data_IF_763973465708
#
_entry.id   IF_763973465708
#
_cell.length_a   1.000
_cell.length_b   1.000
_cell.length_c   1.000
_cell.angle_alpha   90.00
_cell.angle_beta   90.00
_cell.angle_gamma   90.00
#
_symmetry.space_group_name_H-M   'P 1'
#
loop_
_entity.id
_entity.type
_entity.pdbx_description
1 polymer ?
#
# COMPACT_ATOMS: atom_id res chain seq x y z
N UNK A 1 18.62 14.24 -6.38
CA UNK A 1 17.36 14.23 -7.65
C UNK A 1 17.14 15.28 -7.14
N UNK A 2 16.75 16.28 -5.91
CA UNK A 2 16.27 17.05 -5.30
C UNK A 2 15.79 18.63 -6.70
N UNK A 3 15.32 19.37 -6.65
CA UNK A 3 15.28 20.36 -7.62
C UNK A 3 15.06 19.98 -9.44
N UNK A 4 15.30 18.72 -9.54
CA UNK A 4 14.69 18.11 -10.95
C UNK A 4 13.56 18.25 -11.16
N UNK A 5 12.68 18.06 -10.34
CA UNK A 5 11.09 17.29 -10.76
C UNK A 5 10.16 18.35 -9.49
N UNK A 6 8.99 19.37 -9.68
CA UNK A 6 8.00 19.68 -8.92
C UNK A 6 7.78 18.57 -7.85
N UNK A 7 7.63 17.17 -7.92
CA UNK A 7 6.72 16.42 -6.59
C UNK A 7 8.18 15.47 -6.99
N UNK A 8 8.38 14.83 -6.15
CA UNK A 8 9.53 13.14 -5.97
C UNK A 8 8.47 12.54 -5.19
N UNK A 9 8.68 11.07 -5.56
CA UNK A 9 8.17 9.90 -4.66
C UNK A 9 9.11 9.16 -4.38
N UNK A 10 8.87 8.64 -2.97
CA UNK A 10 9.91 7.70 -2.40
C UNK A 10 10.10 6.22 -2.90
N UNK A 11 11.23 5.52 -2.97
CA UNK A 11 10.88 3.83 -3.07
C UNK A 11 9.54 3.70 -1.82
N UNK A 12 9.02 2.75 -1.86
CA UNK A 12 8.42 2.05 -0.94
C UNK A 12 8.25 1.80 0.09
N UNK A 13 7.94 2.29 1.28
CA UNK A 13 8.72 2.24 2.82
C UNK A 13 6.99 1.00 3.30
N UNK A 14 7.73 0.15 3.83
CA UNK A 14 6.83 -0.51 4.71
C UNK A 14 6.44 -0.09 5.77
N UNK A 15 4.99 -0.45 6.13
CA UNK A 15 3.98 0.00 7.14
C UNK A 15 4.39 -0.86 8.20
N UNK A 16 4.28 -2.14 8.03
CA UNK A 16 4.87 -3.61 9.52
C UNK A 16 5.75 -4.03 9.08
N UNK A 17 7.31 -4.77 9.83
CA UNK A 17 7.38 -5.59 9.70
C UNK A 17 6.91 -7.18 8.97
N UNK A 18 6.00 -7.61 8.86
CA UNK A 18 6.05 -8.40 8.12
C UNK A 18 5.45 -7.82 6.33
N UNK A 19 5.74 -6.51 6.04
CA UNK A 19 5.00 -6.13 4.84
C UNK A 19 6.34 -5.76 4.26
N UNK A 20 7.69 -5.73 4.70
CA UNK A 20 8.91 -5.73 4.39
C UNK A 20 9.62 -6.71 2.78
N UNK A 21 9.56 -5.61 1.64
CA UNK A 21 10.49 -6.54 0.93
C UNK A 21 11.49 -6.40 0.50
N UNK A 22 12.56 -5.38 1.12
CA UNK A 22 14.00 -5.54 1.20
C UNK A 22 14.31 -4.84 2.16
N UNK A 23 15.75 -5.68 2.69
CA UNK A 23 16.52 -5.44 4.07
C UNK A 23 16.83 -4.03 4.15
N UNK A 24 17.16 -3.23 3.01
CA UNK A 24 17.51 -1.89 3.36
C UNK A 24 15.92 -0.81 2.73
N UNK A 25 15.03 -1.34 2.77
CA UNK A 25 13.72 -0.71 2.61
C UNK A 25 13.54 0.23 3.84
N UNK A 26 12.59 1.42 3.23
CA UNK A 26 12.18 2.89 4.10
C UNK A 26 11.03 1.75 5.26
N UNK A 27 11.16 2.14 6.26
CA UNK A 27 10.88 2.14 7.70
C UNK A 27 9.54 2.99 7.77
N UNK A 28 8.49 3.10 8.20
CA UNK A 28 7.53 3.78 8.62
C UNK A 28 6.98 3.06 9.67
N UNK A 29 7.06 1.92 10.23
CA UNK A 29 6.23 1.03 10.48
C UNK A 29 6.07 1.20 12.41
N UNK A 30 6.98 2.11 12.71
CA UNK A 30 7.02 2.93 13.82
C UNK A 30 7.60 3.83 14.29
N UNK A 31 7.46 5.05 15.21
CA UNK A 31 7.37 6.13 15.57
C UNK A 31 9.04 6.15 16.07
N UNK A 32 10.20 5.46 15.90
CA UNK A 32 11.49 5.48 15.99
C UNK A 32 12.30 6.14 14.58
N UNK A 33 11.01 6.13 13.38
CA UNK A 33 11.81 6.15 12.36
C UNK A 33 11.54 7.57 11.76
N UNK A 34 10.65 8.09 12.56
CA UNK A 34 10.32 9.99 11.89
C UNK A 34 11.52 10.86 12.19
N UNK A 35 12.21 10.79 13.15
CA UNK A 35 13.44 11.32 13.10
C UNK A 35 14.45 11.34 11.66
N UNK A 36 14.83 10.07 11.05
CA UNK A 36 15.42 9.50 9.69
C UNK A 36 14.23 10.38 8.54
N UNK A 37 13.03 10.05 8.49
CA UNK A 37 12.02 10.28 7.89
C UNK A 37 12.15 11.69 7.32
N UNK A 38 12.31 12.50 8.81
CA UNK A 38 12.25 14.29 8.39
C UNK A 38 13.21 14.49 8.10
N UNK A 39 14.62 14.17 8.12
CA UNK A 39 15.54 14.62 7.62
C UNK A 39 15.42 13.86 6.22
N UNK A 40 15.23 12.74 5.76
CA UNK A 40 14.33 12.53 4.06
C UNK A 40 13.91 13.77 3.56
N UNK A 41 12.54 13.93 4.23
CA UNK A 41 11.47 14.63 3.28
C UNK A 41 11.79 15.90 3.31
N UNK A 42 13.10 16.91 4.10
CA UNK A 42 13.96 17.50 3.95
C UNK A 42 14.33 17.99 3.11
N UNK A 43 15.53 16.87 2.52
CA UNK A 43 16.29 16.92 1.71
C UNK A 43 15.82 16.87 0.23
N UNK A 44 14.21 16.12 -0.13
CA UNK A 44 13.61 16.14 -1.23
C UNK A 44 13.10 17.45 -1.26
N UNK A 45 12.55 18.16 -0.42
CA UNK A 45 11.55 19.00 -0.13
C UNK A 45 12.69 20.71 -0.92
N UNK A 46 14.12 20.18 -0.71
CA UNK A 46 15.08 21.41 -1.27
C UNK A 46 14.40 21.88 -2.80
N UNK A 47 15.01 23.26 -3.00
CA UNK A 47 14.46 23.73 -4.09
C UNK A 47 12.47 23.94 -4.40
N UNK A 48 11.90 24.19 -3.34
CA UNK A 48 10.27 24.46 -3.71
C UNK A 48 9.70 22.65 -3.73
N UNK A 49 10.64 21.78 -4.20
CA UNK A 49 9.82 20.56 -4.76
C UNK A 49 8.56 19.64 -3.64
N UNK A 50 7.61 19.23 -3.59
CA UNK A 50 6.63 18.36 -3.19
C UNK A 50 7.39 16.87 -2.77
N UNK A 51 7.50 16.63 -1.49
CA UNK A 51 7.98 15.14 -1.12
C UNK A 51 7.12 14.56 -0.96
N UNK A 52 6.59 12.99 -1.45
CA UNK A 52 5.57 12.46 -1.33
C UNK A 52 6.31 10.84 -0.45
N UNK A 53 5.64 10.11 0.45
CA UNK A 53 6.09 9.19 0.56
C UNK A 53 5.31 7.94 0.30
N UNK A 54 5.85 6.67 -0.43
CA UNK A 54 5.37 5.57 -0.69
C UNK A 54 4.60 4.51 0.18
N UNK A 55 4.11 4.46 0.84
CA UNK A 55 3.30 3.72 1.49
C UNK A 55 2.99 2.00 1.17
N UNK A 56 3.44 1.33 1.44
CA UNK A 56 3.52 -0.15 0.82
C UNK A 56 3.23 -1.38 1.74
N UNK A 57 2.76 -2.69 1.35
CA UNK A 57 3.15 -3.51 2.29
C UNK A 57 3.16 -4.98 1.15
N UNK A 58 4.17 -5.80 1.15
CA UNK A 58 4.75 -6.60 0.26
C UNK A 58 3.58 -7.58 0.30
N UNK A 59 3.08 -8.00 0.79
CA UNK A 59 2.53 -9.28 1.19
C UNK A 59 2.97 -10.42 0.82
N UNK A 60 2.42 -11.19 -0.46
CA UNK A 60 3.25 -12.80 -0.73
C UNK A 60 4.82 -12.36 -0.93
N UNK A 61 5.27 -11.55 -1.72
CA UNK A 61 6.14 -11.43 -1.90
C UNK A 61 7.27 -9.90 -0.29
N UNK A 62 6.95 -10.15 0.62
CA UNK A 62 7.67 -9.58 1.73
C UNK A 62 9.27 -10.68 1.96
N UNK A 63 10.38 -10.28 0.82
CA UNK A 63 11.06 -11.65 1.22
C UNK A 63 11.82 -11.35 2.62
N UNK A 64 11.90 -9.91 3.08
CA UNK A 64 12.76 -9.63 4.79
C UNK A 64 11.70 -10.78 5.78
N UNK A 65 10.37 -10.42 5.90
CA UNK A 65 9.43 -11.11 6.83
C UNK A 65 10.35 -12.86 6.53
N UNK A 66 10.01 -13.41 4.88
CA UNK A 66 10.36 -14.73 5.33
C UNK A 66 11.55 -15.01 6.00
N UNK A 67 12.30 -14.27 5.56
CA UNK A 67 14.20 -14.22 6.19
C UNK A 67 13.52 -14.15 7.93
N UNK A 68 13.15 -13.30 8.28
CA UNK A 68 12.78 -12.46 10.17
C UNK A 68 11.94 -13.66 10.61
N UNK A 69 11.31 -13.84 9.87
CA UNK A 69 9.99 -14.31 10.84
C UNK A 69 9.38 -16.01 9.91
N UNK A 70 9.68 -16.41 9.03
CA UNK A 70 9.78 -17.90 8.61
C UNK A 70 7.91 -17.81 7.59
N UNK A 71 7.29 -16.36 7.76
CA UNK A 71 5.63 -16.02 7.55
C UNK A 71 5.67 -15.18 6.44
N UNK A 72 4.84 -15.14 5.70
CA UNK A 72 4.71 -13.90 5.21
C UNK A 72 2.72 -14.20 4.71
N UNK A 73 2.23 -12.75 4.44
CA UNK A 73 0.77 -12.54 4.41
C UNK A 73 -0.09 -12.36 2.95
N UNK A 74 -1.58 -12.93 3.05
CA UNK A 74 -1.91 -13.11 1.83
C UNK A 74 -3.47 -13.04 2.03
N UNK A 75 -4.45 -12.78 0.79
CA UNK A 75 -5.83 -12.92 1.26
C UNK A 75 -6.00 -14.42 1.06
N UNK A 76 -5.36 -15.45 0.66
CA UNK A 76 -5.43 -16.88 0.42
C UNK A 76 -4.13 -17.37 0.57
N UNK A 77 -4.28 -18.73 1.00
CA UNK A 77 -3.20 -19.52 1.54
C UNK A 77 -2.18 -20.19 -0.26
N UNK A 78 -0.98 -19.56 -0.08
CA UNK A 78 -0.67 -19.86 -1.47
C UNK A 78 0.76 -21.09 -1.06
N UNK A 79 1.47 -21.58 -2.18
CA UNK A 79 2.65 -22.04 -2.20
C UNK A 79 3.50 -21.22 -3.30
N UNK A 80 4.63 -20.28 -2.74
CA UNK A 80 5.63 -19.97 -3.84
C UNK A 80 6.73 -20.46 -3.65
N UNK A 81 7.52 -20.41 -4.85
CA UNK A 81 8.93 -21.15 -5.35
C UNK A 81 9.90 -19.52 -5.49
N UNK A 82 9.76 -19.07 -5.48
CA UNK A 82 10.75 -17.66 -5.76
C UNK A 82 10.30 -16.33 -4.90
N UNK A 83 11.27 -16.12 -4.53
CA UNK A 83 12.76 -16.41 -5.00
C UNK A 83 13.36 -17.57 -4.10
N UNK A 84 12.39 -17.75 -2.73
CA UNK A 84 12.68 -18.93 -2.03
C UNK A 84 11.52 -19.78 -1.68
N UNK A 85 11.36 -20.83 -1.76
CA UNK A 85 9.97 -21.93 -1.39
C UNK A 85 9.98 -21.35 0.26
N UNK A 86 8.45 -20.70 0.00
CA UNK A 86 7.50 -20.24 1.21
C UNK A 86 5.90 -20.40 0.66
N UNK A 87 5.65 -20.81 1.61
CA UNK A 87 3.85 -20.51 1.78
C UNK A 87 3.00 -19.34 2.47
N UNK A 88 2.77 -18.20 1.78
CA UNK A 88 1.70 -17.66 2.30
C UNK A 88 0.79 -17.92 3.13
N UNK A 89 0.46 -17.16 4.10
CA UNK A 89 -0.77 -17.31 5.51
C UNK A 89 -1.71 -16.92 4.90
N UNK A 90 -3.61 -17.26 4.84
CA UNK A 90 -4.49 -16.66 4.57
C UNK A 90 -4.28 -15.46 6.02
N UNK A 91 -4.47 -13.93 5.49
CA UNK A 91 -4.96 -13.58 6.68
C UNK A 91 -6.36 -13.44 7.65
N UNK A 92 -6.38 -13.42 8.69
CA UNK A 92 -7.34 -13.21 9.64
C UNK A 92 -8.15 -11.97 9.40
N UNK A 93 -9.20 -11.92 9.66
CA UNK A 93 -10.11 -10.50 9.71
C UNK A 93 -9.65 -9.40 10.63
N UNK A 94 -9.19 -9.87 12.13
CA UNK A 94 -8.01 -9.36 12.64
C UNK A 94 -6.96 -8.78 12.32
N UNK A 95 -6.53 -9.58 11.57
CA UNK A 95 -5.34 -9.13 11.27
C UNK A 95 -5.08 -8.01 9.97
N UNK A 96 -6.41 -7.79 9.03
CA UNK A 96 -6.87 -7.43 7.77
C UNK A 96 -6.91 -5.84 8.69
N UNK A 97 -7.64 -6.08 9.37
CA UNK A 97 -8.20 -4.74 10.83
C UNK A 97 -6.75 -3.80 11.17
N UNK A 98 -5.88 -4.62 11.46
CA UNK A 98 -4.51 -4.12 12.09
C UNK A 98 -3.83 -4.08 10.60
N UNK A 99 -4.03 -4.07 9.37
CA UNK A 99 -3.30 -3.52 8.83
C UNK A 99 -3.81 -2.55 8.21
N UNK A 100 -4.66 -2.61 7.99
CA UNK A 100 -5.60 -1.14 7.57
C UNK A 100 -5.45 -0.31 8.67
N UNK A 101 -4.95 -0.37 10.00
CA UNK A 101 -4.67 1.01 10.98
C UNK A 101 -3.38 1.14 11.06
N UNK A 102 -2.27 0.14 10.38
CA UNK A 102 -0.99 0.41 10.03
C UNK A 102 -0.81 1.02 9.13
N UNK A 103 -1.46 1.15 8.13
CA UNK A 103 -1.55 2.57 6.93
C UNK A 103 -2.28 3.56 7.39
N UNK A 104 -3.03 3.35 8.34
CA UNK A 104 -3.42 4.86 8.85
C UNK A 104 -2.21 5.46 10.22
N UNK A 105 -1.55 4.74 11.07
CA UNK A 105 -0.43 4.63 11.51
C UNK A 105 0.66 5.20 10.87
N UNK A 106 1.01 4.80 9.56
CA UNK A 106 2.23 5.06 8.35
C UNK A 106 1.71 6.76 8.22
N UNK A 107 0.51 6.86 7.67
CA UNK A 107 -0.19 8.14 7.15
C UNK A 107 0.31 9.46 8.07
N UNK A 108 -0.08 8.72 9.60
CA UNK A 108 0.33 10.19 10.82
C UNK A 108 1.89 10.29 10.78
N UNK A 109 2.39 9.31 10.60
CA UNK A 109 3.69 9.10 10.84
C UNK A 109 4.45 10.18 9.82
N UNK A 110 4.52 9.92 8.00
CA UNK A 110 4.23 10.75 7.03
C UNK A 110 4.31 12.37 7.53
N UNK A 111 2.64 12.81 7.58
CA UNK A 111 2.90 13.60 8.46
C UNK A 111 3.73 14.61 9.76
N UNK A 112 3.75 13.82 10.73
CA UNK A 112 4.91 14.24 11.28
C UNK A 112 6.09 14.67 11.09
N UNK A 113 6.84 13.25 10.05
CA UNK A 113 7.73 13.63 9.51
C UNK A 113 8.05 14.89 8.68
N UNK A 114 6.72 15.66 8.15
CA UNK A 114 6.98 16.85 7.08
C UNK A 114 6.91 16.41 5.84
N UNK A 115 6.26 15.22 5.58
CA UNK A 115 5.99 14.89 3.97
C UNK A 115 5.17 15.57 3.49
N UNK A 116 4.53 16.15 2.28
CA UNK A 116 4.00 16.96 1.67
C UNK A 116 2.98 15.67 0.95
N UNK A 117 2.88 14.62 1.05
CA UNK A 117 1.86 13.57 1.02
C UNK A 117 2.42 11.84 0.84
N UNK A 118 1.17 11.66 1.10
CA UNK A 118 1.57 9.77 1.05
C UNK A 118 1.04 9.38 -0.47
N UNK A 119 1.51 8.45 -1.00
CA UNK A 119 1.45 7.77 -2.28
C UNK A 119 0.95 6.12 -1.67
N UNK A 120 -0.17 6.00 -2.20
CA UNK A 120 -0.59 4.03 -1.78
C UNK A 120 -0.33 3.56 -2.77
N UNK A 121 0.91 2.54 -2.40
CA UNK A 121 0.89 1.96 -3.51
C UNK A 121 -0.27 0.13 -3.69
N UNK A 122 -1.05 0.23 -4.86
CA UNK A 122 -1.77 -0.85 -5.22
C UNK A 122 -1.42 -1.28 -6.41
N UNK A 123 -0.26 -1.50 -6.31
CA UNK A 123 0.14 -1.78 -7.94
C UNK A 123 1.49 -3.48 -7.54
N UNK A 124 2.12 -3.61 -8.72
CA UNK A 124 3.11 -4.57 -8.61
C UNK A 124 2.61 -5.85 -7.89
N UNK A 125 1.62 -6.36 -7.82
CA UNK A 125 0.97 -7.36 -7.00
C UNK A 125 1.35 -7.89 -5.53
N UNK A 126 1.72 -6.17 -4.82
CA UNK A 126 1.60 -5.69 -3.67
C UNK A 126 -0.09 -6.17 -3.05
N UNK A 127 0.21 -6.42 -1.90
CA UNK A 127 -1.02 -6.95 -0.73
C UNK A 127 -1.97 -6.40 -1.28
N UNK A 128 -2.69 -5.10 -1.28
CA UNK A 128 -3.61 -4.55 -1.94
C UNK A 128 -4.13 -5.08 -3.02
N UNK A 129 -3.44 -4.85 -3.78
CA UNK A 129 -3.43 -5.45 -5.43
C UNK A 129 -3.84 -7.32 -5.32
N UNK A 130 -3.27 -7.57 -4.37
CA UNK A 130 -3.72 -9.04 -4.61
C UNK A 130 -5.10 -9.62 -3.53
N UNK A 131 -5.59 -8.65 -3.02
CA UNK A 131 -7.37 -9.17 -2.57
C UNK A 131 -7.88 -8.69 -3.70
N UNK A 132 -7.53 -7.73 -4.46
CA UNK A 132 -8.27 -7.58 -5.87
C UNK A 132 -8.59 -8.49 -7.03
N UNK A 133 -7.17 -9.24 -7.36
CA UNK A 133 -7.05 -9.68 -7.91
C UNK A 133 -7.46 -11.42 -8.08
N UNK A 134 -8.59 -12.04 -8.40
CA UNK A 134 -8.71 -13.15 -8.67
C UNK A 134 -7.62 -14.38 -8.76
N UNK A 135 -6.82 -14.21 -9.11
CA UNK A 135 -5.14 -15.41 -9.25
C UNK A 135 -4.77 -15.27 -7.80
N UNK A 136 -5.11 -14.50 -6.64
CA UNK A 136 -4.39 -14.47 -5.22
C UNK A 136 -5.63 -14.83 -4.35
N UNK A 137 -7.05 -13.63 -4.42
CA UNK A 137 -8.13 -13.98 -3.67
C UNK A 137 -8.33 -15.25 -4.35
N UNK A 138 -8.99 -16.09 -2.89
CA UNK A 138 -9.93 -17.03 -3.13
C UNK A 138 -10.95 -17.36 -1.64
N UNK A 139 -11.01 -16.28 -1.20
CA UNK A 139 -11.62 -16.38 0.09
C UNK A 139 -13.39 -15.97 -0.47
N UNK A 140 -14.07 -16.59 0.53
CA UNK A 140 -15.35 -16.22 0.53
C UNK A 140 -16.33 -15.51 1.51
N UNK A 141 -15.53 -15.06 2.40
CA UNK A 141 -16.01 -13.77 2.85
C UNK A 141 -16.02 -12.50 2.70
N UNK A 142 -16.29 -11.63 3.71
CA UNK A 142 -16.71 -10.12 3.25
C UNK A 142 -15.25 -9.48 2.25
N UNK A 143 -14.28 -10.31 2.41
CA UNK A 143 -12.95 -9.67 1.13
C UNK A 143 -13.00 -10.50 0.29
N UNK A 144 -13.54 -11.14 0.13
CA UNK A 144 -13.63 -12.22 -0.99
C UNK A 144 -13.52 -12.32 -2.39
N UNK A 145 -13.63 -13.40 -3.18
CA UNK A 145 -14.18 -13.17 -4.56
C UNK A 145 -15.57 -13.48 -5.26
N UNK A 146 -16.49 -13.10 -4.28
CA UNK A 146 -17.71 -13.51 -4.11
C UNK A 146 -18.58 -12.42 -4.84
N UNK A 147 -18.31 -11.31 -4.76
CA UNK A 147 -18.06 -9.58 -5.44
C UNK A 147 -17.46 -9.11 -5.93
N UNK A 148 -17.50 -8.78 -6.96
CA UNK A 148 -16.07 -6.92 -6.83
C UNK A 148 -16.56 -6.05 -5.94
N UNK A 149 -17.20 -5.84 -5.09
CA UNK A 149 -17.52 -4.94 -3.67
C UNK A 149 -16.56 -5.83 -2.20
N UNK A 150 -16.77 -7.02 -2.65
CA UNK A 150 -15.74 -7.60 -1.84
C UNK A 150 -14.27 -8.27 -2.09
N UNK A 151 -13.90 -7.95 -3.14
CA UNK A 151 -12.64 -7.73 -3.80
C UNK A 151 -11.74 -6.51 -3.42
N UNK A 152 -13.07 -5.50 -3.60
CA UNK A 152 -12.25 -4.45 -3.48
C UNK A 152 -12.29 -3.39 -2.35
N UNK A 153 -13.08 -4.20 -1.22
CA UNK A 153 -13.14 -4.20 0.48
C UNK A 153 -12.18 -3.64 1.06
N UNK A 154 -11.25 -4.39 1.08
CA UNK A 154 -9.70 -4.20 2.03
C UNK A 154 -8.90 -2.67 1.44
N UNK A 155 -8.91 -2.81 0.17
CA UNK A 155 -8.14 -1.44 -0.68
C UNK A 155 -9.05 -0.41 -0.28
N UNK A 156 -10.51 -0.66 -0.45
CA UNK A 156 -11.11 0.79 0.00
C UNK A 156 -10.92 1.33 1.95
N UNK A 157 -11.02 0.31 2.11
CA UNK A 157 -10.98 0.71 4.08
C UNK A 157 -9.81 1.07 4.45
N UNK A 158 -8.59 0.49 3.33
CA UNK A 158 -7.05 1.20 3.35
C UNK A 158 -7.49 2.65 2.84
N UNK A 159 -8.12 3.38 2.04
CA UNK A 159 -7.74 4.75 1.58
C UNK A 159 -9.15 5.21 2.54
N UNK A 160 -10.05 4.89 2.75
CA UNK A 160 -10.71 5.46 3.61
C UNK A 160 -10.18 5.65 5.17
N UNK A 161 -9.28 4.59 5.76
CA UNK A 161 -8.58 4.98 7.20
C UNK A 161 -7.44 6.19 6.99
N UNK A 162 -6.68 6.16 5.71
CA UNK A 162 -5.67 7.00 5.42
C UNK A 162 -6.61 8.42 4.99
N UNK A 163 -7.52 9.01 4.22
CA UNK A 163 -8.07 10.08 4.40
C UNK A 163 -8.22 10.57 5.48
N UNK A 164 -8.75 9.49 6.71
CA UNK A 164 -9.37 10.08 7.84
C UNK A 164 -8.65 10.81 8.70
N UNK A 165 -7.15 9.78 8.73
CA UNK A 165 -5.91 10.80 9.27
C UNK A 165 -5.11 12.03 8.31
N UNK A 166 -5.36 12.29 7.36
CA UNK A 166 -5.35 13.63 6.79
C UNK A 166 -6.54 14.30 6.80
N UNK A 167 -7.71 14.26 6.90
CA UNK A 167 -8.58 15.18 7.31
C UNK A 167 -8.54 15.71 8.96
N UNK A 168 -8.36 14.83 9.92
CA UNK A 168 -7.70 15.34 10.86
C UNK A 168 -6.52 15.68 11.45
N UNK A 169 -5.35 15.39 10.66
CA UNK A 169 -4.04 15.56 11.09
C UNK A 169 -2.82 16.67 9.97
N UNK A 170 -3.58 16.27 9.02
CA UNK A 170 -2.81 17.17 7.53
C UNK A 170 -2.74 18.61 7.29
N UNK A 171 -2.19 19.57 6.54
CA UNK A 171 -2.35 20.64 6.49
C UNK A 171 -3.07 20.66 5.39
N UNK A 172 -4.11 21.36 4.85
CA UNK A 172 -4.90 21.49 3.71
C UNK A 172 -4.20 21.65 2.13
N UNK A 173 -3.31 21.96 1.71
CA UNK A 173 -2.49 21.19 0.44
C UNK A 173 -1.93 19.69 0.56
N UNK A 174 -2.07 18.81 1.86
CA UNK A 174 -1.24 17.75 2.18
C UNK A 174 -2.02 16.74 0.73
N UNK A 175 -0.72 15.66 -0.08
CA UNK A 175 -1.75 15.17 -1.24
C UNK A 175 -1.55 13.83 -1.09
N UNK A 176 -2.59 13.21 -1.33
CA UNK A 176 -2.90 12.05 -1.59
C UNK A 176 -2.66 11.13 -3.00
N UNK A 177 -1.92 10.28 -3.04
CA UNK A 177 -1.50 9.60 -4.57
C UNK A 177 -1.97 8.40 -4.51
N UNK A 178 -2.68 7.52 -5.34
CA UNK A 178 -3.00 6.55 -5.74
C UNK A 178 -1.98 5.79 -7.00
N UNK A 179 -1.05 4.54 -6.35
CA UNK A 179 -0.94 3.90 -7.61
C UNK A 179 -1.11 2.67 -7.71
N UNK A 180 -1.89 2.31 -9.05
CA UNK A 180 -2.46 1.22 -9.39
C UNK A 180 -2.05 0.21 -10.47
N UNK A 181 -2.34 -1.23 -10.46
CA UNK A 181 -1.63 -1.36 -11.83
C UNK A 181 -3.41 -1.41 -12.60
N UNK A 182 -3.77 -1.15 -13.60
CA UNK A 182 -5.08 -1.01 -13.90
C UNK A 182 -5.61 -2.09 -14.85
N UNK A 183 -5.05 -3.00 -15.35
CA UNK A 183 -5.67 -4.52 -15.31
C UNK A 183 -4.44 -5.73 -15.38
N UNK A 184 -5.06 -6.91 -14.36
CA UNK A 184 -4.07 -7.99 -14.44
C UNK A 184 -4.18 -9.08 -15.30
N UNK A 185 -3.14 -9.60 -15.91
CA UNK A 185 -3.11 -10.68 -17.16
C UNK A 185 -2.52 -11.52 -16.81
N UNK A 186 -2.48 -13.02 -16.91
CA UNK A 186 -1.38 -14.00 -17.19
C UNK A 186 -1.79 -14.70 -18.27
N UNK A 187 -1.19 -14.61 -19.39
CA UNK A 187 -1.28 -15.04 -20.11
C UNK A 187 -2.58 -14.85 -20.86
N UNK A 188 -3.68 -15.87 -21.10
CA UNK A 188 -5.23 -15.32 -21.92
C UNK A 188 -5.72 -15.60 -20.44
N UNK A 189 -5.41 -15.59 -18.93
CA UNK A 189 -6.26 -15.21 -18.09
C UNK A 189 -6.12 -13.89 -17.52
N UNK A 190 -7.38 -13.24 -16.85
CA UNK A 190 -7.40 -12.00 -15.92
C UNK A 190 -7.31 -12.49 -14.99
N UNK A 191 -6.92 -11.32 -14.18
CA UNK A 191 -7.40 -11.21 -12.41
C UNK A 191 -8.06 -10.30 -11.99
N UNK A 192 -8.14 -9.64 -13.10
CA UNK A 192 -9.49 -8.44 -13.24
C UNK A 192 -8.99 -8.12 -14.40
N UNK A 193 -10.15 -7.08 -14.79
CA UNK A 193 -10.26 -6.16 -16.25
C UNK A 193 -9.61 -4.39 -15.67
N UNK A 194 -9.98 -3.79 -16.91
CA UNK A 194 -10.04 -2.54 -16.76
C UNK A 194 -11.42 -1.79 -16.39
N UNK A 195 -12.19 -2.56 -16.99
CA UNK A 195 -13.77 -1.88 -16.24
C UNK A 195 -14.05 -2.16 -15.15
N UNK A 196 -13.23 -3.64 -14.14
CA UNK A 196 -13.46 -3.66 -12.86
C UNK A 196 -12.50 -2.86 -12.11
N UNK A 197 -11.48 -2.31 -12.48
CA UNK A 197 -10.48 -1.16 -12.18
C UNK A 197 -11.06 -0.17 -12.14
N UNK A 198 -11.92 0.69 -13.27
CA UNK A 198 -12.18 1.75 -13.47
C UNK A 198 -13.38 1.66 -12.16
N UNK A 199 -14.44 0.67 -12.01
CA UNK A 199 -15.58 0.78 -11.06
C UNK A 199 -14.72 0.30 -9.47
N UNK A 200 -13.98 0.12 -9.56
CA UNK A 200 -12.88 -0.07 -8.30
C UNK A 200 -12.59 1.83 -8.23
N UNK A 201 -12.25 2.12 -8.88
CA UNK A 201 -11.52 3.51 -9.04
C UNK A 201 -12.59 4.51 -8.51
N UNK A 202 -13.81 4.11 -8.99
CA UNK A 202 -14.66 5.29 -8.68
C UNK A 202 -14.91 5.32 -7.17
N UNK A 203 -14.81 3.99 -6.55
CA UNK A 203 -15.41 3.96 -5.21
C UNK A 203 -14.22 4.27 -4.09
N UNK A 204 -13.16 4.21 -5.10
CA UNK A 204 -11.77 4.52 -4.18
C UNK A 204 -12.26 6.39 -4.11
N UNK A 205 -12.57 7.50 -5.58
CA UNK A 205 -12.76 8.70 -5.01
C UNK A 205 -13.79 8.96 -4.37
N UNK A 206 -14.88 7.99 -4.20
CA UNK A 206 -16.01 8.05 -3.07
C UNK A 206 -15.46 8.28 -1.30
N UNK A 207 -14.54 7.82 -1.41
CA UNK A 207 -14.42 7.27 0.02
C UNK A 207 -12.64 7.75 0.26
N UNK A 208 -12.07 8.63 -0.33
CA UNK A 208 -10.85 9.50 -0.36
C UNK A 208 -10.44 10.65 -1.79
N UNK A 209 -9.88 12.00 -1.21
CA UNK A 209 -9.57 12.87 -2.40
C UNK A 209 -8.00 12.11 -2.74
N UNK A 210 -8.09 11.65 -4.01
CA UNK A 210 -6.93 11.45 -4.95
C UNK A 210 -6.56 12.45 -5.46
N UNK A 211 -5.43 13.27 -5.24
CA UNK A 211 -4.92 14.14 -6.09
C UNK A 211 -4.17 13.64 -7.28
N UNK A 212 -3.69 12.39 -7.52
CA UNK A 212 -2.97 12.10 -8.66
C UNK A 212 -2.87 10.42 -9.04
N UNK A 213 -2.73 9.62 -9.98
CA UNK A 213 -3.06 8.32 -10.02
C UNK A 213 -1.58 7.94 -11.02
N UNK A 214 -0.80 6.96 -10.22
CA UNK A 214 0.72 6.51 -11.17
C UNK A 214 0.49 5.38 -11.59
#
# INVERSE_FOLDING_TARGET
RAGSAGLQVTGAAYIEPYGQLFEYGFNISDDTCIPGLKKLAQVMKQDGNKAIIQLAHAGRFSNQAIRNFGEVYGPSPMSLHSPTPHKVIEMSQEKIKDVIQQYADATSRAIQAGFDGVEISVAQRLLIQTFFSTFSNQRHDDYGVDSLENRARFGLQVMQAVQNVIDQQAPADFILGYRATPEETRGSDLGYTIDEFNQHLDWVMDVANIHYLA
#
